data_IF_685901900049
#
_entry.id   IF_685901900049
#
_cell.length_a   1.000
_cell.length_b   1.000
_cell.length_c   1.000
_cell.angle_alpha   90.00
_cell.angle_beta   90.00
_cell.angle_gamma   90.00
#
_symmetry.space_group_name_H-M   'P 1'
#
loop_
_entity.id
_entity.type
_entity.pdbx_description
1 polymer ?
#
# COMPACT_ATOMS: atom_id res chain seq x y z
N UNK A 1 45.99 -20.05 0.58
CA UNK A 1 45.14 -20.71 -0.52
C UNK A 1 43.69 -20.35 -0.43
N UNK A 2 43.70 -19.90 -2.04
CA UNK A 2 42.40 -19.48 -2.48
C UNK A 2 41.20 -20.22 -1.99
N UNK A 3 41.37 -21.90 -2.05
CA UNK A 3 40.26 -22.38 -1.69
C UNK A 3 39.33 -21.78 -0.53
N UNK A 4 40.18 -21.62 0.60
CA UNK A 4 39.47 -20.48 1.78
C UNK A 4 38.89 -19.71 1.21
N UNK A 5 39.21 -18.93 0.77
CA UNK A 5 39.02 -17.55 0.66
C UNK A 5 37.57 -17.51 -0.17
N UNK A 6 37.36 -18.79 -1.05
CA UNK A 6 36.20 -18.99 -2.02
C UNK A 6 35.20 -19.39 -1.06
N UNK A 7 35.50 -20.57 -0.25
CA UNK A 7 34.47 -21.43 0.78
C UNK A 7 33.83 -19.95 1.53
N UNK A 8 34.24 -19.02 2.15
CA UNK A 8 33.83 -17.84 3.02
C UNK A 8 33.23 -16.94 2.26
N UNK A 9 33.22 -16.76 1.08
CA UNK A 9 32.59 -15.87 -0.04
C UNK A 9 30.98 -16.56 -0.02
N UNK A 10 31.46 -18.16 -0.63
CA UNK A 10 29.82 -19.10 -0.59
C UNK A 10 28.87 -19.00 0.28
N UNK A 11 29.44 -19.37 1.58
CA UNK A 11 28.81 -19.25 2.69
C UNK A 11 28.60 -17.91 3.45
N UNK A 12 28.48 -16.80 2.80
CA UNK A 12 28.56 -15.82 3.57
C UNK A 12 27.20 -15.46 3.16
N UNK A 13 26.17 -15.33 4.41
CA UNK A 13 24.88 -15.08 4.87
C UNK A 13 24.28 -13.97 4.24
N UNK A 14 23.12 -13.60 3.39
CA UNK A 14 22.92 -12.33 3.17
C UNK A 14 22.55 -11.16 4.52
N UNK A 15 22.83 -10.05 4.39
CA UNK A 15 23.27 -9.35 5.56
C UNK A 15 22.02 -8.91 6.01
N UNK A 16 20.89 -9.15 4.95
CA UNK A 16 19.75 -8.10 4.92
C UNK A 16 18.67 -9.34 4.30
N UNK A 17 17.54 -9.61 5.44
CA UNK A 17 16.35 -10.80 4.87
C UNK A 17 15.63 -10.32 3.34
N UNK A 18 16.22 -11.03 2.09
CA UNK A 18 15.12 -10.58 1.05
C UNK A 18 13.72 -11.53 1.72
N UNK A 19 13.30 -11.65 0.26
CA UNK A 19 11.77 -12.44 0.38
C UNK A 19 11.65 -13.56 0.92
N UNK A 20 11.11 -13.79 1.59
CA UNK A 20 11.05 -15.19 2.59
C UNK A 20 10.21 -16.40 1.38
N UNK A 21 10.52 -16.99 0.63
CA UNK A 21 9.79 -17.82 -0.27
C UNK A 21 8.67 -18.61 1.05
N UNK A 22 7.54 -18.72 0.45
CA UNK A 22 6.39 -19.71 1.19
C UNK A 22 5.47 -18.63 2.19
N UNK A 23 6.40 -17.34 1.88
CA UNK A 23 5.44 -16.27 2.62
C UNK A 23 3.83 -16.33 2.46
N UNK A 24 3.02 -16.32 3.56
CA UNK A 24 1.51 -16.76 3.19
C UNK A 24 0.96 -15.13 2.64
N UNK A 25 0.53 -15.36 1.37
CA UNK A 25 -0.44 -14.17 0.73
C UNK A 25 -2.01 -14.19 1.90
N UNK A 26 -2.10 -12.69 3.03
CA UNK A 26 -2.86 -12.79 3.78
C UNK A 26 -3.88 -11.92 2.45
N UNK A 27 -4.87 -12.40 2.53
CA UNK A 27 -6.31 -11.35 1.55
C UNK A 27 -6.90 -10.58 2.98
N UNK A 28 -6.88 -8.96 2.75
CA UNK A 28 -6.77 -8.16 3.67
C UNK A 28 -7.93 -6.98 3.31
N UNK A 29 -8.96 -7.31 2.77
CA UNK A 29 -10.59 -6.54 2.59
C UNK A 29 -9.56 -5.61 2.10
N UNK A 30 -9.01 -5.36 0.75
CA UNK A 30 -8.37 -3.96 0.71
C UNK A 30 -9.60 -3.15 0.16
N UNK A 31 -10.73 -3.37 -0.52
CA UNK A 31 -12.38 -2.60 -0.55
C UNK A 31 -12.46 -1.85 0.66
N UNK A 32 -13.13 -2.97 1.55
CA UNK A 32 -14.03 -2.46 2.90
C UNK A 32 -12.84 -1.56 3.11
N UNK A 33 -11.30 -1.72 3.56
CA UNK A 33 -10.18 -0.91 4.42
C UNK A 33 -10.50 0.33 3.84
N UNK A 34 -10.83 0.72 2.35
CA UNK A 34 -10.73 1.94 1.51
C UNK A 34 -12.07 2.41 1.87
N UNK A 35 -13.11 1.75 1.34
CA UNK A 35 -14.48 2.47 2.40
C UNK A 35 -14.36 3.06 3.61
N UNK A 36 -13.97 2.45 4.16
CA UNK A 36 -13.94 3.01 5.76
C UNK A 36 -13.01 3.92 6.03
N UNK A 37 -11.82 4.63 5.22
CA UNK A 37 -10.99 5.21 5.52
C UNK A 37 -11.92 6.65 4.60
N UNK A 38 -12.19 6.22 3.41
CA UNK A 38 -12.81 7.15 2.67
C UNK A 38 -13.98 7.90 3.97
N UNK A 39 -15.02 7.09 4.36
CA UNK A 39 -15.91 7.29 5.03
C UNK A 39 -15.33 8.25 6.73
N UNK A 40 -14.52 7.81 7.03
CA UNK A 40 -13.95 8.19 8.75
C UNK A 40 -13.37 9.64 8.33
N UNK A 41 -12.48 9.70 7.29
CA UNK A 41 -12.04 11.23 7.03
C UNK A 41 -11.79 12.17 5.90
N UNK A 42 -12.66 11.40 5.09
CA UNK A 42 -12.81 12.11 3.71
C UNK A 42 -14.29 12.64 3.31
N UNK A 43 -15.09 12.11 3.83
CA UNK A 43 -16.49 12.38 3.54
C UNK A 43 -16.81 13.83 4.03
N UNK A 44 -18.06 14.35 3.34
CA UNK A 44 -18.11 16.12 4.39
C UNK A 44 -18.28 16.11 5.59
N UNK A 45 -18.71 15.12 6.31
CA UNK A 45 -19.06 14.98 7.55
C UNK A 45 -18.13 14.02 7.86
N UNK A 46 -17.02 13.77 8.53
CA UNK A 46 -15.61 12.62 8.62
C UNK A 46 -16.13 12.34 10.27
N UNK A 47 -16.21 11.04 10.60
CA UNK A 47 -16.23 10.58 11.80
C UNK A 47 -15.10 11.09 12.77
N UNK A 48 -14.24 11.33 12.00
CA UNK A 48 -12.99 11.45 13.12
C UNK A 48 -12.37 12.63 12.79
N UNK A 49 -11.44 13.71 13.15
CA UNK A 49 -11.31 15.17 13.05
C UNK A 49 -9.66 14.57 12.09
N UNK A 50 -9.60 15.80 11.97
CA UNK A 50 -7.91 15.71 10.68
C UNK A 50 -6.76 15.51 12.32
N UNK A 51 -6.67 16.21 13.33
CA UNK A 51 -6.14 15.52 14.50
C UNK A 51 -5.34 14.15 14.34
N UNK A 52 -6.61 12.97 14.57
CA UNK A 52 -6.50 11.54 14.55
C UNK A 52 -6.23 11.28 13.46
N UNK A 53 -6.12 11.78 12.20
CA UNK A 53 -5.83 11.53 10.88
C UNK A 53 -4.02 11.48 10.95
N UNK A 54 -3.59 12.52 11.27
CA UNK A 54 -2.10 12.66 11.95
C UNK A 54 -1.39 12.00 12.52
N UNK A 55 -2.39 11.81 13.67
CA UNK A 55 -1.43 10.52 14.53
C UNK A 55 -1.81 9.20 14.51
N UNK A 56 -2.80 8.66 13.45
CA UNK A 56 -3.02 7.24 12.96
C UNK A 56 -1.71 7.35 11.82
N UNK A 57 -1.62 8.08 10.75
CA UNK A 57 -0.90 7.71 9.43
C UNK A 57 0.43 9.01 9.75
N UNK A 58 0.62 9.77 10.32
CA UNK A 58 1.28 10.70 10.53
C UNK A 58 1.23 11.74 9.37
N UNK A 59 0.61 12.19 8.81
CA UNK A 59 0.51 12.54 7.40
C UNK A 59 -0.79 13.48 7.62
N UNK A 60 -1.15 14.75 7.23
CA UNK A 60 -2.62 15.77 7.20
C UNK A 60 -3.06 14.86 5.76
N UNK A 61 -4.86 14.80 6.39
CA UNK A 61 -5.62 14.44 5.38
C UNK A 61 -5.20 15.55 3.63
N UNK A 62 -5.19 16.99 4.10
CA UNK A 62 -4.65 17.50 2.92
C UNK A 62 -2.93 16.99 1.77
N UNK A 63 -1.92 16.79 2.52
CA UNK A 63 -1.34 16.19 2.01
C UNK A 63 -1.09 15.15 1.62
N UNK A 64 -2.39 13.96 2.01
CA UNK A 64 -2.48 12.78 1.44
C UNK A 64 -3.70 13.21 -0.19
N UNK A 65 -4.34 13.84 -0.13
CA UNK A 65 -5.39 14.67 -1.20
C UNK A 65 -4.40 14.71 -2.25
N UNK A 66 -3.52 15.63 -1.54
CA UNK A 66 -2.33 16.22 -3.26
C UNK A 66 -2.03 15.04 -3.34
N UNK A 67 -1.09 14.07 -3.12
CA UNK A 67 -0.56 13.35 -3.04
C UNK A 67 -1.28 12.21 -4.34
N UNK A 68 -2.55 11.63 -3.60
CA UNK A 68 -3.58 10.79 -4.47
C UNK A 68 -4.23 11.54 -5.77
N UNK A 69 -4.42 13.11 -5.55
CA UNK A 69 -4.59 13.66 -7.04
C UNK A 69 -3.19 13.67 -7.75
N UNK A 70 -1.65 14.23 -7.02
CA UNK A 70 -0.79 14.12 -8.30
C UNK A 70 -0.50 12.82 -8.83
N UNK A 71 -0.73 11.28 -8.28
CA UNK A 71 -0.71 10.12 -8.63
C UNK A 71 -1.72 9.57 -9.57
N UNK A 72 -2.87 10.20 -9.30
CA UNK A 72 -3.99 10.01 -10.68
C UNK A 72 -3.67 11.08 -11.80
N UNK A 73 -3.14 11.88 -11.72
CA UNK A 73 -2.66 12.92 -13.17
C UNK A 73 -1.67 12.31 -13.66
N UNK A 74 -0.60 11.32 -12.92
CA UNK A 74 0.39 10.92 -13.91
C UNK A 74 0.56 9.86 -14.10
N UNK A 75 -0.47 9.15 -13.58
CA UNK A 75 -0.31 7.10 -13.36
C UNK A 75 -1.91 6.71 -13.70
N UNK A 76 -1.92 6.14 -14.95
CA UNK A 76 -2.83 5.52 -15.67
C UNK A 76 -3.57 4.20 -14.58
N UNK A 77 -3.13 4.03 -14.16
CA UNK A 77 -3.46 3.31 -12.92
C UNK A 77 -4.68 3.40 -11.67
N UNK A 78 -4.14 5.11 -11.67
CA UNK A 78 -4.75 5.98 -10.85
C UNK A 78 -5.82 6.80 -11.15
N UNK A 79 -5.76 7.19 -12.57
CA UNK A 79 -6.55 8.14 -13.49
C UNK A 79 -7.93 7.64 -13.66
N UNK A 80 -8.05 6.47 -13.84
CA UNK A 80 -9.50 5.70 -13.75
C UNK A 80 -9.66 5.45 -12.35
N UNK A 81 -10.30 6.05 -11.83
CA UNK A 81 -10.28 6.19 -10.01
C UNK A 81 -10.93 4.75 -9.67
N UNK A 82 -10.24 3.80 -8.70
CA UNK A 82 -10.70 3.16 -8.13
C UNK A 82 -12.13 2.67 -7.49
N UNK A 83 -12.48 3.85 -7.98
CA UNK A 83 -13.81 4.15 -7.58
C UNK A 83 -15.21 2.71 -8.85
N UNK A 84 -16.10 1.93 -8.17
CA UNK A 84 -16.45 1.36 -9.39
C UNK A 84 -18.05 2.06 -9.66
N UNK A 85 -18.36 2.13 -10.43
CA UNK A 85 -19.77 2.93 -11.11
C UNK A 85 -20.25 1.07 -10.78
N UNK A 86 -21.76 1.57 -10.27
CA UNK A 86 -22.18 0.66 -9.23
C UNK A 86 -22.79 -0.60 -9.94
N UNK A 87 -22.45 -1.85 -9.45
CA UNK A 87 -22.60 -3.45 -9.63
C UNK A 87 -21.82 -3.90 -11.08
N UNK A 88 -20.75 -4.34 -11.30
CA UNK A 88 -20.75 -5.86 -11.49
C UNK A 88 -19.30 -6.05 -11.69
N UNK A 89 -18.85 -7.02 -11.63
CA UNK A 89 -17.53 -7.54 -11.91
C UNK A 89 -16.44 -7.64 -10.98
N UNK A 90 -16.11 -9.14 -10.22
CA UNK A 90 -14.70 -9.71 -9.85
C UNK A 90 -13.78 -9.70 -10.66
N UNK A 91 -12.83 -8.22 -10.52
CA UNK A 91 -11.57 -8.38 -11.31
C UNK A 91 -10.25 -7.98 -10.56
N UNK A 92 -9.93 -8.55 -9.55
CA UNK A 92 -8.68 -8.73 -10.17
C UNK A 92 -7.53 -7.56 -9.53
N UNK A 93 -6.77 -7.39 -7.88
CA UNK A 93 -5.81 -7.15 -7.87
C UNK A 93 -4.82 -8.20 -8.15
N UNK A 94 -4.53 -9.21 -8.91
CA UNK A 94 -3.81 -10.86 -8.74
C UNK A 94 -1.92 -9.74 -9.06
N UNK A 95 -1.40 -9.71 -7.91
CA UNK A 95 -0.23 -9.37 -7.91
C UNK A 95 0.63 -11.13 -7.37
#
# INVERSE_FOLDING_TARGET
DLAMILAMHIYKKPKHGGSVMGRQKIWRDRIDAHNRLMRHYFVENPTYPESYFRRRFRMSTELFRRIAEKLARHDRFFSKGGMPPESSGIATFRR
#
